data_IF_453217662397
#
_entry.id   IF_453217662397
#
_cell.length_a   1.000
_cell.length_b   1.000
_cell.length_c   1.000
_cell.angle_alpha   90.00
_cell.angle_beta   90.00
_cell.angle_gamma   90.00
#
_symmetry.space_group_name_H-M   'P 1'
#
loop_
_entity.id
_entity.type
_entity.pdbx_description
1 polymer ?
#
# COMPACT_ATOMS: atom_id res chain seq x y z
N UNK A 1 -35.09 -16.67 9.11
CA UNK A 1 -34.33 -17.47 8.65
C UNK A 1 -33.28 -15.96 7.92
N UNK A 2 -33.31 -15.42 7.40
CA UNK A 2 -32.58 -14.37 6.69
C UNK A 2 -31.68 -13.47 7.64
N UNK A 3 -31.94 -13.34 8.75
CA UNK A 3 -30.62 -13.03 9.48
C UNK A 3 -29.56 -13.62 9.90
N UNK A 4 -29.73 -14.85 9.27
CA UNK A 4 -28.22 -15.85 9.66
C UNK A 4 -27.31 -15.74 8.51
N UNK A 5 -28.12 -15.17 7.71
CA UNK A 5 -27.33 -15.78 6.36
C UNK A 5 -26.53 -14.08 6.04
N UNK A 6 -27.44 -13.00 6.88
CA UNK A 6 -26.42 -11.60 6.65
C UNK A 6 -25.34 -11.07 7.27
N UNK A 7 -25.46 -12.49 8.77
CA UNK A 7 -24.64 -12.02 9.17
C UNK A 7 -23.04 -12.98 9.07
N UNK A 8 -23.40 -14.06 8.44
CA UNK A 8 -22.39 -15.05 8.08
C UNK A 8 -21.73 -14.60 6.04
N UNK A 9 -22.58 -13.69 5.60
CA UNK A 9 -22.32 -13.12 4.35
C UNK A 9 -21.17 -11.80 5.00
N UNK A 10 -21.49 -11.16 5.75
CA UNK A 10 -21.06 -10.02 5.86
C UNK A 10 -19.90 -10.16 6.75
N UNK A 11 -19.33 -11.18 7.56
CA UNK A 11 -18.19 -11.89 7.75
C UNK A 11 -17.48 -12.53 6.62
N UNK A 12 -17.77 -13.45 6.00
CA UNK A 12 -17.58 -13.77 4.72
C UNK A 12 -16.74 -12.42 3.93
N UNK A 13 -17.57 -11.39 3.30
CA UNK A 13 -16.90 -10.41 3.06
C UNK A 13 -15.62 -9.72 3.79
N UNK A 14 -15.99 -9.32 4.68
CA UNK A 14 -14.71 -9.00 5.67
C UNK A 14 -13.49 -10.05 5.71
N UNK A 15 -13.42 -11.17 5.83
CA UNK A 15 -12.25 -11.87 5.34
C UNK A 15 -11.62 -11.76 4.39
N UNK A 16 -12.83 -11.47 2.87
CA UNK A 16 -12.04 -11.24 1.69
C UNK A 16 -11.42 -10.21 1.50
N UNK A 17 -11.72 -9.42 1.86
CA UNK A 17 -11.38 -7.79 2.12
C UNK A 17 -9.73 -7.73 3.18
N UNK A 18 -10.03 -8.65 3.85
CA UNK A 18 -8.28 -8.83 4.93
C UNK A 18 -7.23 -9.58 3.85
N UNK A 19 -7.72 -10.42 3.27
CA UNK A 19 -6.83 -11.22 2.22
C UNK A 19 -6.48 -10.60 0.96
N UNK A 20 -7.66 -9.95 0.59
CA UNK A 20 -6.96 -8.93 -0.17
C UNK A 20 -6.05 -7.65 0.08
N UNK A 21 -6.42 -7.25 1.24
CA UNK A 21 -5.55 -5.89 1.88
C UNK A 21 -4.45 -6.53 2.24
N UNK A 22 -3.78 -8.02 2.47
CA UNK A 22 -2.16 -8.35 2.78
C UNK A 22 -1.89 -8.85 1.10
N UNK A 23 -2.50 -9.10 0.19
CA UNK A 23 -2.20 -9.08 -0.81
C UNK A 23 -1.69 -7.71 -1.56
N UNK A 24 -2.66 -7.14 -1.31
CA UNK A 24 -2.04 -5.01 -2.16
C UNK A 24 -0.87 -4.87 -0.88
N UNK A 25 -0.85 -4.87 0.23
CA UNK A 25 0.50 -4.98 1.22
C UNK A 25 1.15 -5.21 0.39
N UNK A 26 1.65 -6.62 0.31
CA UNK A 26 2.81 -7.54 -0.31
C UNK A 26 2.99 -6.98 -1.73
N UNK A 27 2.45 -6.14 -2.48
CA UNK A 27 2.34 -5.93 -4.04
C UNK A 27 3.20 -4.52 -3.42
N UNK A 28 2.79 -3.55 -2.64
CA UNK A 28 3.42 -2.52 -2.70
C UNK A 28 4.77 -2.69 -2.06
N UNK A 29 4.65 -3.68 -0.96
CA UNK A 29 6.35 -3.47 -0.38
C UNK A 29 7.44 -4.08 -1.24
N UNK A 30 7.05 -4.91 -1.98
CA UNK A 30 7.75 -5.20 -2.89
C UNK A 30 8.60 -4.03 -4.01
N UNK A 31 7.69 -3.54 -4.61
CA UNK A 31 7.69 -1.94 -4.85
C UNK A 31 9.01 -0.65 -4.01
N UNK A 32 8.45 -1.05 -2.51
CA UNK A 32 9.47 -0.22 -1.91
C UNK A 32 10.33 -0.76 -1.52
N UNK A 33 10.48 -2.21 -1.80
CA UNK A 33 11.87 -2.77 -1.31
C UNK A 33 13.13 -2.78 -2.57
N UNK A 34 12.10 -2.61 -3.75
CA UNK A 34 12.96 -2.66 -4.83
C UNK A 34 13.43 -0.83 -5.15
N UNK A 35 13.06 -0.15 -4.34
CA UNK A 35 13.24 0.90 -4.81
C UNK A 35 14.16 1.69 -3.70
N UNK A 36 13.81 0.83 -2.42
CA UNK A 36 15.12 0.70 -1.43
C UNK A 36 16.28 0.27 -2.11
N UNK A 37 16.59 -0.59 -2.65
CA UNK A 37 17.60 -0.95 -3.27
C UNK A 37 17.98 0.18 -4.54
N UNK A 38 17.07 0.27 -4.99
CA UNK A 38 17.31 1.49 -6.35
C UNK A 38 18.41 2.64 -5.90
N UNK A 39 17.86 2.34 -4.62
CA UNK A 39 18.72 4.63 -4.15
C UNK A 39 19.97 3.74 -3.21
N UNK A 40 20.09 2.50 -2.99
CA UNK A 40 21.11 2.26 -2.30
C UNK A 40 22.13 2.15 -3.02
N UNK A 41 22.42 1.81 -4.65
CA UNK A 41 23.02 2.09 -5.75
C UNK A 41 23.14 3.23 -6.10
N UNK A 42 22.26 3.80 -6.12
CA UNK A 42 22.91 5.74 -6.30
C UNK A 42 23.20 6.09 -4.82
N UNK A 43 22.95 6.20 -3.97
CA UNK A 43 24.30 6.51 -2.97
C UNK A 43 25.53 6.08 -3.03
N UNK A 44 25.58 4.55 -3.24
CA UNK A 44 26.85 3.76 -3.56
C UNK A 44 27.57 4.50 -4.21
N UNK A 45 27.21 4.85 -5.88
CA UNK A 45 27.80 5.02 -7.05
C UNK A 45 27.94 6.42 -7.55
N UNK A 46 26.75 7.55 -6.97
CA UNK A 46 27.00 8.24 -6.92
C UNK A 46 27.50 9.54 -5.97
N UNK A 47 27.26 9.14 -4.74
CA UNK A 47 28.08 9.53 -3.62
C UNK A 47 26.22 10.40 -3.19
N UNK A 48 25.28 9.92 -3.72
CA UNK A 48 23.77 10.62 -3.04
C UNK A 48 23.60 10.89 -1.42
N UNK A 49 23.44 11.45 -1.42
CA UNK A 49 22.70 11.85 0.36
C UNK A 49 21.76 10.77 0.97
N UNK A 50 22.01 10.28 1.85
CA UNK A 50 21.01 9.06 2.68
C UNK A 50 19.60 9.72 2.47
N UNK A 51 19.43 11.28 2.66
CA UNK A 51 17.91 12.00 1.77
C UNK A 51 17.41 10.87 1.01
N UNK A 52 17.62 10.58 0.52
CA UNK A 52 17.35 9.84 -1.15
C UNK A 52 16.65 8.66 -0.68
N UNK A 53 16.68 8.20 0.94
CA UNK A 53 15.90 7.19 1.47
C UNK A 53 14.63 7.56 2.28
N UNK A 54 14.59 9.07 1.74
CA UNK A 54 13.16 9.42 2.76
C UNK A 54 11.67 9.33 2.32
N UNK A 55 11.36 9.52 0.70
CA UNK A 55 10.40 8.81 0.05
C UNK A 55 10.19 7.32 0.11
N UNK A 56 10.99 6.45 -0.37
CA UNK A 56 10.65 5.11 0.20
C UNK A 56 10.59 4.84 1.47
N UNK A 57 11.14 5.23 2.75
CA UNK A 57 10.68 5.30 4.28
C UNK A 57 9.26 5.93 4.65
N UNK A 58 8.93 6.68 3.60
CA UNK A 58 7.12 7.67 3.86
C UNK A 58 6.59 6.72 3.45
N UNK A 59 6.80 5.60 2.16
CA UNK A 59 6.02 4.81 1.61
C UNK A 59 5.60 3.65 2.29
N UNK A 60 7.19 2.76 2.96
CA UNK A 60 6.96 2.36 4.28
C UNK A 60 5.68 2.47 5.59
N UNK A 61 6.07 2.96 5.84
CA UNK A 61 5.46 3.82 7.17
C UNK A 61 3.77 4.31 6.61
N UNK A 62 3.29 5.12 5.72
CA UNK A 62 2.25 5.87 5.53
C UNK A 62 1.32 4.59 4.95
N UNK A 63 1.91 3.73 4.24
CA UNK A 63 0.98 2.92 3.63
C UNK A 63 0.03 2.10 4.36
N UNK A 64 1.08 1.01 5.66
CA UNK A 64 0.28 0.56 6.46
C UNK A 64 -1.07 1.47 7.09
N UNK A 65 -0.79 2.86 7.55
CA UNK A 65 -2.06 3.85 8.20
C UNK A 65 -2.98 3.78 7.26
N UNK A 66 -2.74 3.97 6.04
CA UNK A 66 -3.87 4.24 5.14
C UNK A 66 -4.39 2.68 4.79
N UNK A 67 -3.94 1.90 5.07
CA UNK A 67 -4.41 0.46 4.98
C UNK A 67 -5.59 -0.03 6.29
N UNK A 68 -5.40 0.48 7.17
CA UNK A 68 -5.44 0.85 8.90
C UNK A 68 -7.10 1.75 8.60
N UNK A 69 -6.69 3.03 8.24
CA UNK A 69 -7.80 3.72 7.76
C UNK A 69 -8.91 3.38 6.88
N UNK A 70 -8.65 2.65 5.80
CA UNK A 70 -9.42 1.60 4.50
C UNK A 70 -10.05 0.60 5.20
N UNK A 71 -9.59 -0.10 6.09
CA UNK A 71 -9.98 -0.90 7.17
C UNK A 71 -11.04 -0.54 7.76
N UNK A 72 -11.08 0.13 8.81
CA UNK A 72 -11.55 1.06 9.58
C UNK A 72 -13.04 1.78 8.56
N UNK A 73 -12.92 2.32 7.68
CA UNK A 73 -14.34 2.62 6.67
C UNK A 73 -14.43 1.12 5.88
N UNK A 74 -14.47 0.37 6.10
CA UNK A 74 -14.86 -1.05 5.24
C UNK A 74 -15.74 -2.01 6.40
N UNK A 75 -15.03 -1.33 7.42
CA UNK A 75 -16.09 -2.03 8.64
C UNK A 75 -17.34 -1.23 9.21
N UNK A 76 -17.10 0.38 8.76
CA UNK A 76 -18.31 1.03 9.10
C UNK A 76 -19.62 1.02 8.22
N UNK A 77 -19.65 0.26 7.29
CA UNK A 77 -20.08 -0.26 6.29
C UNK A 77 -20.09 0.59 5.02
N UNK A 78 -19.11 1.52 4.43
CA UNK A 78 -18.46 2.09 3.57
C UNK A 78 -18.04 1.29 2.61
N UNK A 79 -18.01 -0.46 1.91
CA UNK A 79 -17.49 -1.49 1.82
C UNK A 79 -16.50 -0.90 0.64
N UNK A 80 -17.29 -0.29 -0.12
CA UNK A 80 -16.89 0.15 -1.83
C UNK A 80 -15.85 1.18 -1.72
N UNK A 81 -16.11 2.14 -0.94
CA UNK A 81 -15.15 3.46 -0.86
C UNK A 81 -13.91 2.71 -0.13
N UNK A 82 -14.19 2.19 0.49
CA UNK A 82 -12.89 1.53 1.60
C UNK A 82 -11.75 0.84 0.26
N UNK A 83 -12.55 -0.19 -0.39
CA UNK A 83 -12.08 -0.61 -1.72
C UNK A 83 -10.91 0.17 -2.66
N UNK A 84 -12.24 1.11 -2.82
CA UNK A 84 -11.64 2.18 -3.96
C UNK A 84 -10.36 2.77 -3.94
N UNK A 85 -10.46 3.57 -2.91
CA UNK A 85 -9.43 3.66 -1.83
C UNK A 85 -8.16 3.29 -1.74
N UNK A 86 -8.47 2.31 -0.91
CA UNK A 86 -7.00 1.21 -1.03
C UNK A 86 -6.99 0.90 -2.31
N UNK A 87 -7.42 0.14 -3.54
CA UNK A 87 -6.82 0.30 -4.62
C UNK A 87 -5.95 1.47 -4.99
N UNK A 88 -7.14 2.56 -4.73
CA UNK A 88 -6.17 4.03 -5.67
C UNK A 88 -4.77 4.49 -4.75
N UNK A 89 -5.01 4.21 -3.80
CA UNK A 89 -3.31 4.43 -3.12
C UNK A 89 -2.11 3.46 -2.93
N UNK A 90 -2.82 2.71 -3.32
CA UNK A 90 -1.75 1.43 -3.95
C UNK A 90 -1.14 1.77 -4.92
N UNK A 91 -2.03 1.83 -5.88
CA UNK A 91 -1.62 2.17 -7.35
C UNK A 91 -1.06 3.60 -7.37
N UNK A 92 -0.99 4.63 -7.00
CA UNK A 92 -0.10 5.94 -6.31
C UNK A 92 0.79 5.83 -6.09
N UNK A 93 1.34 5.06 -4.46
CA UNK A 93 2.14 4.60 -4.01
C UNK A 93 3.03 4.35 -5.05
N UNK A 94 2.92 3.11 -6.13
CA UNK A 94 3.79 2.42 -6.76
C UNK A 94 4.19 3.39 -7.60
N UNK A 95 3.07 4.09 -8.70
CA UNK A 95 3.63 4.70 -9.73
C UNK A 95 4.16 6.01 -9.14
N UNK A 96 4.35 6.83 -8.02
CA UNK A 96 5.24 7.80 -7.01
C UNK A 96 6.34 6.90 -7.21
N UNK A 97 6.45 5.97 -6.33
CA UNK A 97 8.00 4.91 -6.19
C UNK A 97 8.66 4.93 -7.77
N UNK A 98 8.03 4.45 -8.79
CA UNK A 98 8.87 4.33 -9.78
C UNK A 98 8.92 5.51 -10.75
N UNK A 99 8.35 6.78 -10.38
CA UNK A 99 8.78 7.83 -10.92
C UNK A 99 10.03 8.36 -10.31
N UNK A 100 9.93 8.32 -9.18
CA UNK A 100 10.89 8.93 -8.32
C UNK A 100 12.40 7.95 -8.39
N UNK A 101 12.25 6.84 -8.69
CA UNK A 101 13.34 6.16 -8.83
C UNK A 101 13.63 6.22 -10.32
N UNK A 102 12.85 6.25 -11.19
CA UNK A 102 13.44 6.67 -12.66
C UNK A 102 13.71 8.74 -12.77
N UNK A 103 13.64 9.32 -11.65
CA UNK A 103 14.56 10.47 -11.38
C UNK A 103 15.56 10.86 -10.77
N UNK A 104 15.84 9.80 -10.44
CA UNK A 104 17.53 9.51 -9.08
C UNK A 104 18.62 8.66 -10.14
N UNK A 105 18.39 7.74 -11.19
CA UNK A 105 19.09 6.97 -11.75
C UNK A 105 18.79 7.33 -13.08
N UNK A 106 18.38 8.52 -13.98
CA UNK A 106 18.09 9.47 -15.01
C UNK A 106 19.55 10.51 -15.13
#
# INVERSE_FOLDING_TARGET
>A
MQYYDDRQNESGIRVIFMIIQMIVLSVVYIFVYTSFLAVGFTVKEYGAGTIFYFPVFVALVIFPILLYKYRQMFNAGNRLVAFVWMMGAASLTVVLLYAYIAQITS
#
